data_IF_591233975579
#
_entry.id   IF_591233975579
#
_cell.length_a   1.000
_cell.length_b   1.000
_cell.length_c   1.000
_cell.angle_alpha   90.00
_cell.angle_beta   90.00
_cell.angle_gamma   90.00
#
_symmetry.space_group_name_H-M   'P 1'
#
loop_
_entity.id
_entity.type
_entity.pdbx_description
1 polymer ?
#
# COMPACT_ATOMS: atom_id res chain seq x y z
N UNK A 1 5.14 -3.28 -3.21
CA UNK A 1 6.15 -3.61 -3.76
C UNK A 1 7.20 -2.92 -3.20
N UNK A 2 7.10 -1.59 -3.74
CA UNK A 2 7.77 -0.45 -3.21
C UNK A 2 7.83 -0.30 -1.42
N UNK A 3 6.36 -0.34 -0.28
CA UNK A 3 6.27 -0.23 0.77
C UNK A 3 7.72 -1.59 1.12
N UNK A 4 7.11 -2.99 0.68
CA UNK A 4 7.63 -3.70 1.22
C UNK A 4 9.57 -3.57 1.05
N UNK A 5 9.76 -3.73 0.09
CA UNK A 5 11.00 -2.73 -0.32
C UNK A 5 11.92 -1.74 0.62
N UNK A 6 11.46 -0.41 0.87
CA UNK A 6 10.91 0.40 1.98
C UNK A 6 11.45 -0.26 3.28
N UNK A 7 10.97 -0.58 3.63
CA UNK A 7 10.75 -1.29 5.17
C UNK A 7 12.17 -2.85 4.91
N UNK A 8 12.45 -3.47 4.22
CA UNK A 8 13.03 -4.45 3.82
C UNK A 8 14.43 -4.01 4.01
N UNK A 9 14.45 -2.65 3.49
CA UNK A 9 15.92 -2.24 3.32
C UNK A 9 16.15 -0.79 3.84
N UNK A 10 15.03 -0.43 4.95
CA UNK A 10 15.22 0.44 6.10
C UNK A 10 15.33 -0.08 7.25
N UNK A 11 14.51 -0.73 7.60
CA UNK A 11 13.88 -1.35 9.10
C UNK A 11 14.09 -2.99 9.23
N UNK A 12 15.12 -3.30 9.19
CA UNK A 12 15.63 -4.94 8.96
C UNK A 12 15.09 -5.97 9.55
N UNK A 13 15.35 -5.42 11.20
CA UNK A 13 14.13 -5.98 12.51
C UNK A 13 12.69 -5.98 12.18
N UNK A 14 11.99 -5.22 11.33
CA UNK A 14 11.25 -4.76 11.55
C UNK A 14 10.20 -5.46 10.25
N UNK A 15 11.17 -5.80 9.10
CA UNK A 15 10.25 -6.23 7.76
C UNK A 15 10.11 -6.81 7.85
N UNK A 16 9.16 -7.86 8.01
CA UNK A 16 8.27 -9.03 7.85
C UNK A 16 7.23 -8.62 8.35
N UNK A 17 7.21 -7.86 9.71
CA UNK A 17 5.82 -7.42 10.65
C UNK A 17 5.30 -6.24 9.81
N UNK A 18 6.12 -5.00 8.83
CA UNK A 18 5.81 -4.33 8.36
C UNK A 18 5.03 -4.81 6.85
N UNK A 19 5.66 -5.63 6.64
CA UNK A 19 5.16 -6.60 5.34
C UNK A 19 3.86 -6.82 5.43
N UNK A 20 3.55 -7.22 6.72
CA UNK A 20 2.45 -7.84 6.67
C UNK A 20 1.40 -6.99 6.83
N UNK A 21 1.40 -6.16 8.12
CA UNK A 21 0.95 -4.61 8.38
C UNK A 21 0.71 -3.62 7.57
N UNK A 22 1.57 -3.28 6.23
CA UNK A 22 1.73 -2.47 5.33
C UNK A 22 1.06 -2.46 3.76
N UNK A 23 1.67 -4.37 3.71
CA UNK A 23 1.48 -4.68 2.23
C UNK A 23 0.15 -6.18 2.06
N UNK A 24 0.12 -6.81 3.16
CA UNK A 24 -1.01 -8.12 3.59
C UNK A 24 -1.74 -7.42 3.58
N UNK A 25 -2.21 -7.20 4.95
CA UNK A 25 -3.06 -6.82 5.99
C UNK A 25 -4.25 -5.67 4.91
N UNK A 26 -3.72 -4.56 4.58
CA UNK A 26 -4.63 -3.57 3.52
C UNK A 26 -4.82 -4.40 2.03
N UNK A 27 -3.92 -5.28 2.09
CA UNK A 27 -4.48 -5.88 0.26
C UNK A 27 -5.86 -6.86 0.81
N UNK A 28 -5.47 -7.59 1.81
CA UNK A 28 -6.70 -8.26 2.16
C UNK A 28 -7.83 -7.38 2.79
N UNK A 29 -7.98 -6.53 3.63
CA UNK A 29 -9.16 -5.98 3.56
C UNK A 29 -9.73 -4.60 2.37
N UNK A 30 -8.45 -4.77 1.38
CA UNK A 30 -9.11 -3.70 0.03
C UNK A 30 -10.16 -5.18 -0.61
N UNK A 31 -9.67 -5.99 -0.61
CA UNK A 31 -10.37 -7.47 -1.08
C UNK A 31 -11.86 -7.62 -1.03
N UNK A 32 -12.39 -7.95 0.35
CA UNK A 32 -12.56 -8.46 1.66
C UNK A 32 -13.92 -7.56 1.85
N UNK A 33 -13.42 -6.43 2.32
CA UNK A 33 -13.93 -5.08 2.76
C UNK A 33 -14.27 -4.02 2.23
N UNK A 34 -13.37 -3.32 1.34
CA UNK A 34 -13.62 -1.92 0.66
C UNK A 34 -12.75 -2.03 -0.78
N UNK A 35 -13.47 -2.69 -1.69
CA UNK A 35 -12.40 -2.29 -2.34
C UNK A 35 -12.29 -1.08 -3.23
N UNK A 36 -11.01 -0.73 -3.64
CA UNK A 36 -11.24 0.67 -4.08
C UNK A 36 -10.19 1.25 -3.18
N UNK A 37 -10.08 1.07 -1.52
CA UNK A 37 -9.90 2.03 -0.65
C UNK A 37 -8.32 1.30 -0.12
N UNK A 38 -7.64 0.77 -0.39
CA UNK A 38 -6.43 0.12 -0.61
C UNK A 38 -5.26 1.30 0.28
N UNK A 39 -5.56 2.34 0.00
CA UNK A 39 -4.67 3.47 0.80
C UNK A 39 -5.30 3.83 1.48
N UNK A 40 -6.12 4.13 2.30
CA UNK A 40 -7.27 4.25 3.26
C UNK A 40 -7.01 3.43 4.32
N UNK A 41 -6.88 1.45 4.30
CA UNK A 41 -6.78 0.65 4.70
C UNK A 41 -4.86 0.58 4.96
N UNK A 42 -4.64 0.77 4.32
CA UNK A 42 -3.26 0.96 4.73
C UNK A 42 -2.70 2.35 5.47
N UNK A 43 -3.21 3.25 5.75
CA UNK A 43 -3.38 4.34 6.42
C UNK A 43 -3.57 3.76 8.16
N UNK A 44 -4.70 3.22 7.98
CA UNK A 44 -5.09 2.34 9.07
C UNK A 44 -4.56 0.99 9.67
N UNK A 45 -4.02 -0.03 9.02
CA UNK A 45 -3.09 -1.12 9.47
C UNK A 45 -1.55 -0.26 10.00
N UNK A 46 -1.32 0.67 9.01
CA UNK A 46 0.26 1.63 9.78
C UNK A 46 -0.05 1.93 10.92
N UNK A 47 -1.09 2.80 11.19
CA UNK A 47 -1.54 3.42 12.47
C UNK A 47 -1.47 2.57 13.67
N UNK A 48 -2.39 1.51 13.40
CA UNK A 48 -2.50 0.26 14.43
C UNK A 48 -1.21 -0.28 14.46
N UNK A 49 -0.30 -0.34 13.41
CA UNK A 49 0.75 -1.12 13.90
C UNK A 49 1.77 -0.33 14.36
N UNK A 50 1.57 1.36 14.15
CA UNK A 50 2.62 2.38 14.58
C UNK A 50 2.42 2.02 16.14
N UNK A 51 1.09 2.42 16.92
CA UNK A 51 0.94 2.42 18.14
C UNK A 51 1.06 0.91 19.36
N UNK A 52 1.32 -0.20 18.51
CA UNK A 52 1.51 -1.21 19.01
C UNK A 52 3.14 -1.50 19.25
N UNK A 53 3.74 -0.94 17.70
CA UNK A 53 5.33 -1.01 17.66
C UNK A 53 6.19 -0.56 18.74
N UNK A 54 5.26 0.87 19.14
CA UNK A 54 5.62 1.87 19.84
C UNK A 54 5.34 2.00 20.98
N UNK A 55 4.37 1.42 21.71
CA UNK A 55 4.09 1.24 22.78
C UNK A 55 4.66 0.09 23.49
N UNK A 56 4.58 -0.96 23.03
CA UNK A 56 5.20 -2.36 23.80
C UNK A 56 6.16 -2.52 22.72
N UNK A 57 7.84 -2.27 23.58
CA UNK A 57 9.12 -2.60 23.60
C UNK A 57 9.05 -3.88 22.92
N UNK A 58 8.47 -4.81 22.82
CA UNK A 58 8.70 -6.29 22.62
C UNK A 58 9.03 -6.21 21.01
N UNK A 59 8.86 -5.03 20.06
CA UNK A 59 9.56 -5.03 18.75
C UNK A 59 10.49 -4.34 18.25
N UNK A 60 11.05 -3.57 19.65
CA UNK A 60 11.95 -2.93 19.14
C UNK A 60 13.55 -2.99 20.20
N UNK A 61 13.57 -4.03 21.26
CA UNK A 61 14.48 -4.34 22.17
C UNK A 61 14.67 -5.79 21.79
N UNK A 62 15.28 -6.47 22.53
CA UNK A 62 15.93 -8.11 22.24
C UNK A 62 14.25 -8.70 22.57
N UNK A 63 13.42 -8.98 22.15
CA UNK A 63 12.17 -10.20 22.99
C UNK A 63 12.29 -11.10 21.49
N UNK A 64 11.36 -11.93 22.09
CA UNK A 64 10.49 -12.83 21.13
C UNK A 64 10.36 -12.47 19.20
N UNK A 65 9.49 -11.50 19.58
CA UNK A 65 9.14 -10.78 18.53
C UNK A 65 10.17 -10.05 17.38
N UNK A 66 11.22 -9.57 17.70
CA UNK A 66 12.43 -9.60 17.17
C UNK A 66 13.14 -10.43 15.99
N UNK A 67 12.56 -10.02 14.89
CA UNK A 67 13.21 -11.11 13.60
C UNK A 67 14.49 -10.43 13.44
N UNK A 68 15.50 -11.30 13.93
CA UNK A 68 16.89 -11.21 13.35
C UNK A 68 16.87 -11.53 12.03
N UNK A 69 16.94 -9.75 11.49
CA UNK A 69 17.07 -10.14 9.68
C UNK A 69 18.14 -10.16 9.58
N UNK A 70 18.68 -10.97 8.57
CA UNK A 70 19.69 -11.40 8.11
C UNK A 70 19.51 -10.30 6.48
N UNK A 71 20.07 -9.11 6.71
CA UNK A 71 20.22 -8.46 5.52
C UNK A 71 21.10 -9.46 4.35
N UNK A 72 20.32 -9.99 3.64
CA UNK A 72 20.86 -10.79 2.29
C UNK A 72 21.16 -9.11 1.70
N UNK A 73 22.32 -8.99 1.37
CA UNK A 73 22.15 -8.13 -0.51
C UNK A 73 21.64 -8.15 -1.93
N UNK A 74 21.42 -9.90 -2.01
CA UNK A 74 20.86 -10.54 -2.70
C UNK A 74 19.60 -10.14 -3.19
N UNK A 75 18.75 -10.18 -1.57
CA UNK A 75 17.40 -10.49 -1.76
C UNK A 75 17.05 -8.46 -1.29
N UNK A 76 17.88 -8.09 -1.24
CA UNK A 76 17.83 -6.37 -1.16
C UNK A 76 17.58 -5.69 -2.38
N UNK A 77 18.47 -6.44 -2.96
CA UNK A 77 18.76 -5.66 -4.79
C UNK A 77 17.72 -6.05 -5.42
N UNK A 78 17.60 -7.63 -5.58
CA UNK A 78 16.13 -8.06 -5.99
C UNK A 78 15.07 -6.84 -6.24
N UNK A 79 15.24 -7.18 -4.56
CA UNK A 79 13.55 -6.16 -4.29
C UNK A 79 13.31 -5.21 -4.60
N UNK A 80 14.47 -4.30 -5.08
CA UNK A 80 14.76 -2.94 -5.33
C UNK A 80 14.73 -2.53 -6.33
N UNK A 81 15.12 -3.83 -7.35
CA UNK A 81 14.61 -3.78 -8.91
C UNK A 81 13.61 -3.74 -9.28
N UNK A 82 12.85 -4.73 -8.50
CA UNK A 82 11.29 -4.95 -8.58
C UNK A 82 10.68 -4.11 -8.31
N UNK A 83 10.86 -3.33 -7.05
CA UNK A 83 9.82 -2.68 -6.96
C UNK A 83 10.49 -0.93 -8.03
N UNK A 84 11.73 -0.68 -8.45
CA UNK A 84 11.66 -0.07 -10.33
C UNK A 84 11.27 0.05 -10.69
N UNK A 85 11.04 -1.39 -11.52
CA UNK A 85 10.52 -2.11 -12.45
C UNK A 85 8.85 -1.90 -12.61
N UNK A 86 8.50 -2.12 -11.55
CA UNK A 86 6.87 -1.84 -10.99
C UNK A 86 6.44 -0.56 -11.63
N UNK A 87 7.72 0.38 -10.40
CA UNK A 87 7.19 1.61 -10.77
C UNK A 87 7.32 2.31 -11.86
N UNK A 88 8.50 2.02 -12.87
CA UNK A 88 8.52 2.43 -14.37
C UNK A 88 7.14 1.64 -14.74
N UNK A 89 6.87 0.66 -14.70
CA UNK A 89 5.74 0.08 -15.57
C UNK A 89 4.20 0.76 -15.10
N UNK A 90 3.73 1.31 -13.73
CA UNK A 90 3.19 2.21 -13.41
C UNK A 90 3.33 3.44 -14.38
N UNK A 91 4.19 4.02 -14.35
CA UNK A 91 4.05 5.62 -14.99
C UNK A 91 3.85 4.91 -16.44
N UNK A 92 4.56 4.12 -16.76
CA UNK A 92 4.20 4.15 -18.31
C UNK A 92 2.72 3.85 -18.73
N UNK A 93 1.97 3.33 -17.73
CA UNK A 93 0.74 2.60 -17.50
C UNK A 93 -0.42 4.02 -17.86
N UNK A 94 0.10 4.66 -17.06
CA UNK A 94 -0.50 5.81 -16.58
C UNK A 94 -0.66 6.61 -17.84
N UNK A 95 0.62 7.26 -18.02
CA UNK A 95 1.16 7.91 -19.08
C UNK A 95 0.00 7.26 -20.56
N UNK A 96 0.09 5.96 -20.83
CA UNK A 96 -0.83 5.34 -22.04
C UNK A 96 -1.83 5.74 -21.44
N UNK A 97 -2.58 5.78 -20.34
CA UNK A 97 -3.94 5.53 -20.90
C UNK A 97 -4.29 7.04 -20.80
N UNK A 98 -3.79 8.02 -20.33
CA UNK A 98 -4.15 9.65 -20.30
C UNK A 98 -3.61 9.98 -21.73
N UNK A 99 -2.80 9.47 -22.39
CA UNK A 99 -2.92 9.68 -24.07
C UNK A 99 -4.11 8.82 -24.64
N UNK A 100 -4.13 7.89 -24.47
CA UNK A 100 -5.61 7.05 -24.83
C UNK A 100 -6.68 7.73 -24.92
N UNK A 101 -6.73 8.27 -23.50
CA UNK A 101 -8.65 9.10 -23.14
C UNK A 101 -8.10 10.21 -23.45
N UNK A 102 -7.03 10.92 -23.65
CA UNK A 102 -6.94 12.39 -23.95
C UNK A 102 -7.11 13.67 -22.75
N UNK A 103 -6.59 13.09 -21.72
CA UNK A 103 -6.53 13.13 -20.33
C UNK A 103 -5.76 13.64 -19.40
N UNK A 104 -5.23 14.78 -18.65
CA UNK A 104 -4.76 15.15 -18.14
C UNK A 104 -4.88 14.45 -16.60
N UNK A 105 -3.55 13.68 -16.30
CA UNK A 105 -3.96 13.02 -14.99
C UNK A 105 -3.49 13.92 -13.97
N UNK A 106 -2.97 15.53 -14.05
CA UNK A 106 -3.01 16.28 -12.89
C UNK A 106 -4.64 16.87 -12.77
N UNK A 107 -5.25 16.94 -13.82
CA UNK A 107 -6.53 17.55 -13.66
C UNK A 107 -7.40 16.82 -14.02
N UNK A 108 -7.44 15.46 -14.08
CA UNK A 108 -8.70 14.65 -14.47
C UNK A 108 -8.12 13.58 -14.28
N UNK A 109 -9.09 12.49 -13.55
CA UNK A 109 -9.56 10.85 -13.74
C UNK A 109 -9.14 10.52 -14.97
N UNK A 110 -7.58 8.99 -14.37
CA UNK A 110 -7.56 8.74 -15.97
C UNK A 110 -8.12 7.18 -15.74
N UNK A 111 -8.94 7.06 -14.38
CA UNK A 111 -9.26 5.85 -14.40
C UNK A 111 -11.07 5.54 -14.41
N UNK A 112 -11.45 6.61 -14.87
CA UNK A 112 -12.82 7.28 -14.85
C UNK A 112 -13.59 5.94 -16.11
N UNK A 113 -14.40 5.42 -16.03
CA UNK A 113 -15.42 4.80 -16.93
C UNK A 113 -14.43 3.23 -16.81
N UNK A 114 -14.31 2.56 -15.53
CA UNK A 114 -13.11 1.44 -15.50
C UNK A 114 -14.40 1.04 -14.62
N UNK A 115 -13.99 -0.43 -14.17
CA UNK A 115 -15.59 -1.06 -13.57
C UNK A 115 -15.01 -0.95 -11.56
N UNK A 116 -13.99 -0.77 -11.55
CA UNK A 116 -13.36 -0.66 -10.21
C UNK A 116 -13.33 1.20 -9.83
N UNK A 117 -13.31 2.07 -10.77
CA UNK A 117 -13.84 3.36 -10.35
C UNK A 117 -15.41 3.71 -9.85
N UNK A 118 -16.07 2.62 -10.98
CA UNK A 118 -17.60 2.89 -11.18
C UNK A 118 -18.09 2.47 -9.68
N UNK A 119 -17.17 1.58 -9.35
CA UNK A 119 -17.27 0.90 -7.45
C UNK A 119 -17.26 1.39 -6.57
N UNK A 120 -16.50 2.14 -6.88
CA UNK A 120 -15.88 3.26 -5.82
C UNK A 120 -16.56 4.61 -5.72
N UNK A 121 -16.64 5.01 -7.21
CA UNK A 121 -18.09 6.36 -6.98
C UNK A 121 -19.01 5.81 -6.09
N UNK A 122 -19.53 4.85 -6.58
CA UNK A 122 -20.95 4.54 -6.17
C UNK A 122 -21.05 4.24 -4.68
N UNK A 123 -20.15 4.12 -4.03
CA UNK A 123 -20.26 3.43 -2.66
C UNK A 123 -19.62 4.91 -1.75
N UNK A 124 -19.12 5.95 -2.41
CA UNK A 124 -18.93 7.14 -2.04
C UNK A 124 -20.21 8.07 -1.82
N UNK A 125 -20.83 8.43 -3.07
CA UNK A 125 -22.43 8.50 -3.31
C UNK A 125 -23.25 7.96 -2.24
N UNK A 126 -22.90 6.40 -1.56
CA UNK A 126 -23.66 5.81 -0.62
C UNK A 126 -23.76 6.47 0.71
N UNK A 127 -22.34 6.84 1.12
CA UNK A 127 -21.62 7.32 2.20
C UNK A 127 -22.10 8.62 2.40
N UNK A 128 -21.82 9.67 1.53
CA UNK A 128 -22.40 11.12 1.57
C UNK A 128 -23.65 11.38 1.65
N UNK A 129 -24.98 10.26 1.41
CA UNK A 129 -26.26 10.38 1.37
C UNK A 129 -26.48 9.64 3.13
N UNK A 130 -25.74 8.90 3.42
CA UNK A 130 -25.95 8.28 5.12
C UNK A 130 -25.38 9.47 5.93
N UNK A 131 -24.93 10.55 5.72
CA UNK A 131 -24.01 11.55 6.65
C UNK A 131 -24.93 12.60 6.54
N UNK A 132 -25.91 12.76 5.15
CA UNK A 132 -26.97 13.78 4.83
C UNK A 132 -28.30 13.88 5.73
N UNK A 133 -28.67 12.53 6.50
CA UNK A 133 -29.93 12.28 7.25
C UNK A 133 -29.35 12.30 8.65
#
# INVERSE_FOLDING_TARGET
IWNFCYTYNCLPTHSWFCGFALLLAPTVAAFIWNKGGWIQNRAFTLAIWCMFAQVFPYFQEESIFVTHSTLDPSAATAVSIAALVANIAAIIYIAYRAKKLGRNPYKQDVFEGTSDWEKATARRAKVDYAHAE
#
